data_IF_786900630919
#
_entry.id   IF_786900630919
#
_cell.length_a   1.000
_cell.length_b   1.000
_cell.length_c   1.000
_cell.angle_alpha   90.00
_cell.angle_beta   90.00
_cell.angle_gamma   90.00
#
_symmetry.space_group_name_H-M   'P 1'
#
loop_
_entity.id
_entity.type
_entity.pdbx_description
1 polymer ?
#
# COMPACT_ATOMS: atom_id res chain seq x y z
N UNK A 1 4.13 22.78 -7.74
CA UNK A 1 3.53 21.19 -7.39
C UNK A 1 3.71 21.27 -5.32
N UNK A 2 2.90 20.77 -4.56
CA UNK A 2 2.81 20.48 -3.03
C UNK A 2 2.56 19.56 -2.63
N UNK A 3 2.81 18.69 -1.45
CA UNK A 3 2.35 17.41 -0.38
C UNK A 3 1.12 18.06 0.70
N UNK A 4 0.60 17.11 1.04
CA UNK A 4 -0.16 18.01 2.15
C UNK A 4 -0.90 15.60 3.05
N UNK A 5 -0.65 15.56 3.99
CA UNK A 5 -1.74 14.73 4.53
C UNK A 5 -2.53 15.22 5.52
N UNK A 6 -3.51 14.36 5.94
CA UNK A 6 -4.56 14.11 6.99
C UNK A 6 -4.77 12.77 7.75
N UNK A 7 -4.91 12.91 9.10
CA UNK A 7 -4.98 11.58 10.04
C UNK A 7 -6.77 11.06 9.61
N UNK A 8 -6.72 10.37 9.34
CA UNK A 8 -8.01 9.95 9.45
C UNK A 8 -8.13 8.53 10.83
N UNK A 9 -7.04 8.12 11.07
CA UNK A 9 -7.72 6.95 11.98
C UNK A 9 -6.30 6.67 12.66
N UNK A 10 -6.61 5.05 13.51
CA UNK A 10 -5.25 4.89 14.17
C UNK A 10 -5.65 3.42 13.73
N UNK A 11 -4.09 2.72 13.97
CA UNK A 11 -4.55 1.03 13.76
C UNK A 11 -2.69 0.51 14.53
N UNK A 12 -2.69 -0.43 15.26
CA UNK A 12 -1.40 -0.66 15.69
C UNK A 12 -0.55 0.21 16.18
N UNK A 13 -1.53 1.23 16.71
CA UNK A 13 -0.46 2.29 17.80
C UNK A 13 -0.54 3.20 16.77
N UNK A 14 -0.19 3.25 15.69
CA UNK A 14 0.36 4.30 14.43
C UNK A 14 -0.66 5.11 14.45
N UNK A 15 -0.43 6.17 13.48
CA UNK A 15 -1.75 7.19 12.72
C UNK A 15 -1.89 6.66 11.73
N UNK A 16 -3.23 6.65 11.20
CA UNK A 16 -3.81 6.47 9.20
C UNK A 16 -3.62 7.95 8.66
N UNK A 17 -2.87 7.77 7.98
CA UNK A 17 -3.16 9.24 6.88
C UNK A 17 -3.38 9.17 5.77
N UNK A 18 -3.90 9.83 5.04
CA UNK A 18 -4.05 10.19 3.62
C UNK A 18 -3.24 11.05 3.00
N UNK A 19 -2.19 10.66 2.41
CA UNK A 19 -1.12 11.78 2.04
C UNK A 19 -1.62 12.48 0.27
N UNK A 20 -1.50 13.13 0.25
CA UNK A 20 -2.17 14.33 -1.02
C UNK A 20 -0.86 14.56 -1.76
N UNK A 21 -0.65 14.18 -3.16
CA UNK A 21 0.52 14.79 -4.00
C UNK A 21 0.05 15.59 -4.97
N UNK A 22 0.39 17.12 -5.34
CA UNK A 22 -0.43 17.56 -6.40
C UNK A 22 0.52 18.04 -7.08
N UNK A 23 0.64 18.16 -8.60
CA UNK A 23 1.39 18.91 -9.49
C UNK A 23 0.36 20.23 -10.11
N UNK A 24 1.43 20.80 -11.12
CA UNK A 24 0.74 21.83 -11.69
C UNK A 24 0.22 21.69 -12.66
N UNK A 25 -0.61 20.56 -13.14
CA UNK A 25 -1.14 20.31 -14.28
C UNK A 25 -2.40 19.41 -14.34
N UNK A 26 -3.48 19.74 -12.96
CA UNK A 26 -4.61 18.91 -12.79
C UNK A 26 -4.37 17.66 -12.65
N UNK A 27 -2.99 16.94 -11.94
CA UNK A 27 -3.34 15.88 -11.01
C UNK A 27 -2.78 15.98 -9.59
N UNK A 28 -4.04 14.97 -9.18
CA UNK A 28 -3.95 14.92 -7.52
C UNK A 28 -3.75 13.38 -7.47
N UNK A 29 -2.55 13.09 -6.47
CA UNK A 29 -2.27 11.69 -6.04
C UNK A 29 -2.44 11.48 -4.92
N UNK A 30 -3.49 10.64 -4.32
CA UNK A 30 -3.96 10.61 -3.01
C UNK A 30 -3.11 8.94 -2.76
N UNK A 31 -2.26 8.36 -1.60
CA UNK A 31 -1.59 7.33 -1.54
C UNK A 31 -1.99 7.74 0.04
N UNK A 32 -2.28 6.37 1.22
CA UNK A 32 -2.73 5.98 2.54
C UNK A 32 -1.35 4.69 2.92
N UNK A 33 -0.67 5.50 4.36
CA UNK A 33 0.68 4.78 4.63
C UNK A 33 -0.04 3.49 5.17
N UNK A 34 -1.23 2.96 5.17
CA UNK A 34 -1.89 1.83 5.29
C UNK A 34 -1.12 0.80 3.48
N UNK A 35 -0.44 -0.18 4.02
CA UNK A 35 -0.09 -1.08 3.32
C UNK A 35 0.55 -0.31 1.90
N UNK A 36 0.73 1.07 1.90
CA UNK A 36 1.38 1.72 0.68
C UNK A 36 0.79 1.64 -0.12
N UNK A 37 -0.34 2.30 0.08
CA UNK A 37 -1.63 2.18 -0.63
C UNK A 37 -1.72 3.09 -2.11
N UNK A 38 -2.01 3.08 -3.26
CA UNK A 38 -1.89 4.66 -3.76
C UNK A 38 -3.53 4.23 -3.82
N UNK A 39 -4.55 5.19 -3.15
CA UNK A 39 -5.92 5.31 -3.08
C UNK A 39 -6.31 5.74 -4.52
N UNK A 40 -6.40 6.95 -4.89
CA UNK A 40 -7.12 7.70 -5.65
C UNK A 40 -5.81 8.48 -6.67
N UNK A 41 -6.30 8.46 -8.31
CA UNK A 41 -5.06 9.58 -9.11
C UNK A 41 -6.49 9.92 -9.95
N UNK A 42 -6.68 11.33 -9.50
CA UNK A 42 -7.16 12.60 -10.27
C UNK A 42 -6.70 13.20 -10.87
N UNK A 43 -7.41 13.33 -12.32
CA UNK A 43 -6.96 14.41 -13.07
C UNK A 43 -7.95 15.17 -13.94
N UNK A 44 -7.85 16.65 -13.56
CA UNK A 44 -9.08 17.52 -13.52
C UNK A 44 -10.50 17.09 -12.88
N UNK A 45 -10.34 16.65 -11.61
CA UNK A 45 -11.49 15.95 -10.74
C UNK A 45 -11.86 14.80 -10.90
N UNK A 46 -11.86 13.92 -12.16
CA UNK A 46 -12.18 12.35 -12.83
C UNK A 46 -11.14 11.36 -12.09
N UNK A 47 -11.31 10.46 -11.50
CA UNK A 47 -10.79 9.52 -10.71
C UNK A 47 -10.19 8.36 -11.77
N UNK A 48 -8.94 8.11 -11.75
CA UNK A 48 -8.60 6.98 -13.16
C UNK A 48 -8.28 5.79 -12.51
N UNK A 49 -8.54 5.29 -11.11
CA UNK A 49 -8.23 4.20 -10.75
C UNK A 49 -9.80 3.89 -9.93
N UNK A 50 -10.26 2.00 -9.51
CA UNK A 50 -10.58 1.79 -8.82
C UNK A 50 -10.37 2.36 -6.97
N UNK A 51 -11.17 2.74 -6.37
CA UNK A 51 -11.27 3.31 -4.92
C UNK A 51 -11.95 3.24 -4.39
N UNK A 52 -12.27 2.67 -2.59
CA UNK A 52 -13.10 2.36 -2.12
C UNK A 52 -13.87 3.82 -1.81
N UNK A 53 -15.08 3.40 -1.06
CA UNK A 53 -15.99 4.69 -0.12
C UNK A 53 -14.66 5.51 0.40
N UNK A 54 -14.05 5.59 1.10
CA UNK A 54 -13.47 6.40 2.49
C UNK A 54 -11.97 5.50 2.50
N UNK A 55 -11.20 6.56 2.99
CA UNK A 55 -9.41 5.84 3.24
C UNK A 55 -9.86 4.74 4.15
N UNK A 56 -10.65 4.85 5.37
CA UNK A 56 -11.33 4.03 6.53
C UNK A 56 -11.02 2.86 6.24
N UNK A 57 -12.28 2.77 4.96
CA UNK A 57 -12.53 0.96 4.26
C UNK A 57 -11.35 0.04 4.04
N UNK A 58 -10.07 0.98 4.02
CA UNK A 58 -9.22 0.10 2.98
C UNK A 58 -8.67 -0.74 4.24
N UNK A 59 -8.64 -0.57 5.43
CA UNK A 59 -8.10 -1.12 6.71
C UNK A 59 -9.11 -2.27 7.49
N UNK A 60 -10.79 -2.15 7.42
CA UNK A 60 -11.66 -3.15 7.23
C UNK A 60 -11.54 -4.43 7.15
N UNK A 61 -11.39 -4.67 5.91
CA UNK A 61 -10.76 -5.97 5.21
C UNK A 61 -9.66 -6.14 4.05
N UNK A 62 -8.63 -6.71 3.72
CA UNK A 62 -7.77 -6.92 3.26
C UNK A 62 -8.35 -7.32 1.77
N UNK A 63 -8.72 -5.94 1.05
CA UNK A 63 -9.30 -5.74 -0.77
C UNK A 63 -8.38 -5.54 -1.40
N UNK A 64 -6.88 -5.82 -1.52
CA UNK A 64 -5.98 -5.50 -2.44
C UNK A 64 -5.63 -4.23 -2.89
N UNK A 65 -6.65 -3.55 -3.55
CA UNK A 65 -6.58 -2.47 -4.61
C UNK A 65 -5.53 -1.63 -4.06
N UNK A 66 -4.73 -1.16 -4.94
CA UNK A 66 -3.65 -0.07 -4.48
C UNK A 66 -2.80 -0.46 -3.90
N UNK A 67 -2.53 -1.47 -2.90
CA UNK A 67 -1.73 -1.99 -2.05
C UNK A 67 -0.57 -2.40 -2.23
N UNK A 68 0.73 -2.29 -1.86
CA UNK A 68 1.84 -2.50 -1.68
C UNK A 68 1.87 -4.15 -1.60
N UNK A 69 1.45 -5.51 -2.14
CA UNK A 69 1.53 -6.51 -1.46
C UNK A 69 2.88 -7.37 -1.66
N UNK A 70 2.87 -8.00 -0.32
CA UNK A 70 3.71 -8.65 -0.08
C UNK A 70 4.25 -8.96 0.46
N UNK A 71 5.25 -10.00 1.27
CA UNK A 71 6.55 -9.86 0.77
C UNK A 71 6.56 -10.99 -0.72
N UNK A 72 5.61 -11.57 -1.25
CA UNK A 72 5.65 -12.29 -2.86
C UNK A 72 4.45 -12.07 -2.96
N UNK A 73 4.09 -11.41 -4.30
CA UNK A 73 2.81 -10.68 -4.82
C UNK A 73 2.82 -11.99 -5.43
N UNK A 74 1.13 -12.53 -5.84
CA UNK A 74 0.61 -13.69 -6.47
C UNK A 74 0.83 -15.15 -5.55
N UNK A 75 1.18 -16.41 -6.24
CA UNK A 75 1.21 -17.42 -5.17
C UNK A 75 2.30 -18.01 -5.67
N UNK A 76 2.69 -19.02 -4.11
CA UNK A 76 3.86 -19.89 -4.34
C UNK A 76 3.04 -21.42 -4.15
N UNK A 77 3.84 -22.41 -5.54
CA UNK A 77 3.08 -23.79 -5.28
C UNK A 77 3.62 -24.12 -3.73
N UNK A 78 2.32 -24.51 -3.55
CA UNK A 78 2.63 -25.75 -2.30
C UNK A 78 3.40 -24.65 -0.88
N UNK A 79 3.29 -23.42 -1.08
CA UNK A 79 4.38 -22.40 0.10
C UNK A 79 5.95 -23.01 -0.46
N UNK A 80 6.47 -23.76 -1.06
CA UNK A 80 7.43 -24.34 -1.13
C UNK A 80 8.22 -23.39 -2.20
N UNK A 81 9.60 -23.33 -0.87
CA UNK A 81 10.92 -22.62 -1.75
C UNK A 81 11.58 -23.30 -1.41
N UNK A 82 12.75 -24.04 -2.44
CA UNK A 82 14.08 -24.75 -2.44
C UNK A 82 14.76 -23.75 -2.62
N UNK A 83 16.28 -23.95 -1.73
CA UNK A 83 17.75 -23.62 -2.38
C UNK A 83 18.88 -24.65 -1.93
N UNK A 84 18.83 -24.85 -2.93
CA UNK A 84 19.86 -26.04 -3.01
C UNK A 84 18.94 -27.80 -2.65
N UNK A 85 19.71 -28.18 -1.11
CA UNK A 85 19.13 -29.18 -0.47
C UNK A 85 18.28 -28.37 0.98
N UNK A 86 18.18 -27.19 1.01
CA UNK A 86 17.13 -27.00 2.05
C UNK A 86 15.73 -26.34 1.01
N UNK A 87 14.50 -27.19 1.79
CA UNK A 87 13.05 -26.39 1.83
C UNK A 87 12.47 -25.62 2.73
N UNK A 88 12.12 -24.32 2.31
CA UNK A 88 11.38 -23.53 3.08
C UNK A 88 9.87 -23.57 3.00
N UNK A 89 9.14 -24.02 4.27
CA UNK A 89 7.82 -23.98 3.89
C UNK A 89 7.05 -22.59 4.25
N UNK A 90 6.55 -21.41 3.46
CA UNK A 90 5.46 -20.63 3.37
C UNK A 90 4.29 -20.89 4.36
N UNK A 91 3.23 -20.26 4.61
CA UNK A 91 2.84 -20.34 5.46
C UNK A 91 1.11 -20.89 4.24
N UNK A 92 0.33 -21.73 4.45
CA UNK A 92 -1.07 -21.98 3.57
C UNK A 92 -1.54 -21.27 3.52
N UNK A 93 -2.33 -20.83 2.32
CA UNK A 93 -3.04 -19.85 3.08
C UNK A 93 -4.42 -19.64 1.55
N UNK A 94 -4.14 -20.56 0.48
CA UNK A 94 -4.87 -20.37 -0.30
C UNK A 94 -4.57 -22.09 -1.28
N UNK A 95 -5.70 -22.13 -0.28
CA UNK A 95 -6.22 -23.93 -0.89
C UNK A 95 -4.91 -24.81 -0.01
N UNK A 96 -3.77 -25.22 -1.32
CA UNK A 96 -2.70 -25.89 -1.23
C UNK A 96 -1.43 -25.16 -1.11
N UNK A 97 -1.70 -23.71 -1.53
CA UNK A 97 -0.78 -22.92 -1.89
C UNK A 97 -0.73 -21.70 -1.01
N UNK A 98 0.63 -20.52 -1.21
CA UNK A 98 1.07 -19.58 -0.58
C UNK A 98 0.43 -18.40 -1.27
N UNK A 99 -0.18 -17.70 -1.12
CA UNK A 99 -0.86 -16.18 -2.11
C UNK A 99 -0.75 -14.79 -0.59
N UNK A 100 -0.15 -13.87 -1.82
CA UNK A 100 -0.03 -12.64 -1.09
C UNK A 100 1.14 -12.36 -0.24
N UNK A 101 2.17 -13.25 0.52
CA UNK A 101 2.88 -12.65 1.67
C UNK A 101 1.93 -13.41 2.50
N UNK A 102 0.95 -13.91 2.41
CA UNK A 102 -0.12 -14.21 4.15
C UNK A 102 -0.67 -13.14 4.68
N UNK A 103 -0.01 -12.56 5.87
CA UNK A 103 -0.52 -11.74 6.31
C UNK A 103 0.60 -10.09 5.81
N UNK A 104 -0.21 -9.77 4.43
CA UNK A 104 1.15 -9.42 3.71
C UNK A 104 1.32 -7.78 4.20
N UNK A 105 2.18 -7.08 3.66
CA UNK A 105 2.88 -5.70 3.87
C UNK A 105 1.48 -4.77 3.23
N UNK A 106 0.78 -5.11 2.38
CA UNK A 106 -0.50 -4.12 2.60
C UNK A 106 -1.52 -4.16 3.21
N UNK A 107 -1.46 -4.65 4.57
CA UNK A 107 -2.35 -4.80 5.39
C UNK A 107 -1.74 -4.48 6.69
N UNK A 108 -0.01 -3.76 6.94
CA UNK A 108 0.67 -3.19 7.95
C UNK A 108 0.51 -1.56 7.51
N UNK A 109 0.78 -1.12 8.82
CA UNK A 109 0.70 0.91 9.00
C UNK A 109 2.20 0.99 8.79
N UNK A 110 2.49 1.67 7.54
CA UNK A 110 4.07 1.54 7.01
C UNK A 110 4.46 3.31 7.80
N UNK A 111 5.64 3.96 8.38
CA UNK A 111 5.89 5.15 8.01
C UNK A 111 5.96 5.86 6.42
N UNK A 112 5.93 7.36 7.01
CA UNK A 112 5.95 8.26 5.71
C UNK A 112 6.63 9.37 5.53
N UNK A 113 7.24 9.89 4.89
CA UNK A 113 7.77 11.26 4.67
C UNK A 113 7.24 11.94 3.32
N UNK A 114 6.66 12.87 3.22
CA UNK A 114 6.30 13.64 2.26
C UNK A 114 7.46 14.84 2.07
N UNK A 115 7.33 15.07 0.89
CA UNK A 115 8.49 16.04 0.35
C UNK A 115 8.18 16.60 -1.31
N UNK A 116 8.45 17.87 -1.43
CA UNK A 116 8.49 18.47 -2.99
C UNK A 116 9.71 18.63 -2.83
N UNK A 117 9.72 19.31 -4.82
CA UNK A 117 10.51 19.92 -5.49
C UNK A 117 10.19 21.04 -6.54
N UNK A 118 10.92 21.63 -7.04
CA UNK A 118 10.40 22.34 -8.50
C UNK A 118 9.65 21.30 -9.37
N UNK A 119 9.98 19.95 -9.33
CA UNK A 119 9.78 19.37 -10.67
C UNK A 119 9.43 18.28 -9.84
N UNK A 120 9.01 17.91 -8.84
CA UNK A 120 8.36 16.85 -7.83
C UNK A 120 7.66 16.97 -6.91
N UNK A 121 6.44 16.13 -6.92
CA UNK A 121 5.89 15.95 -5.45
C UNK A 121 5.68 14.34 -5.10
N UNK A 122 6.58 14.13 -3.75
CA UNK A 122 6.59 12.75 -3.59
C UNK A 122 6.55 12.40 -2.00
N UNK A 123 6.15 11.18 -1.87
CA UNK A 123 5.97 10.70 -0.83
C UNK A 123 7.06 8.98 -0.08
N UNK A 124 7.75 9.28 0.39
CA UNK A 124 8.89 7.88 0.47
C UNK A 124 8.22 6.94 1.91
N UNK A 125 7.85 6.01 1.66
CA UNK A 125 7.29 4.97 2.76
C UNK A 125 8.44 4.21 3.23
N UNK A 126 7.94 3.47 4.83
CA UNK A 126 9.25 2.47 4.96
C UNK A 126 8.19 1.70 5.93
N UNK A 127 8.95 0.41 6.18
CA UNK A 127 8.13 -0.76 6.79
C UNK A 127 9.04 -0.97 8.03
N UNK A 128 10.18 -1.45 7.59
CA UNK A 128 10.90 -1.56 8.39
C UNK A 128 12.60 -0.65 7.78
N UNK A 129 12.90 -0.49 9.13
CA UNK A 129 13.96 0.39 9.42
C UNK A 129 15.90 -0.03 9.01
#
# INVERSE_FOLDING_TARGET
MKTSFNKYGRKDGKDLCEIVLENDHGMIVKVLNYGATLEKVLLNDENMILSLNSPADYSQERNYLGGTVGRIAGRVRKGQWRHGLETHQLPINDGENHIHGGIGTDTEVWDFKPSCSENSARVDLTLLD
#
